data_IF_598067645207
#
_entry.id   IF_598067645207
#
_cell.length_a   1.000
_cell.length_b   1.000
_cell.length_c   1.000
_cell.angle_alpha   90.00
_cell.angle_beta   90.00
_cell.angle_gamma   90.00
#
_symmetry.space_group_name_H-M   'P 1'
#
loop_
_entity.id
_entity.type
_entity.pdbx_description
1 polymer ?
#
# COMPACT_ATOMS: atom_id res chain seq x y z
N UNK A 1 -12.31 16.47 2.12
CA UNK A 1 -11.68 16.84 0.78
C UNK A 1 -10.62 18.10 1.19
N UNK A 2 -9.45 17.87 1.17
CA UNK A 2 -8.74 19.55 1.32
C UNK A 2 -7.82 20.28 0.26
N UNK A 3 -7.95 19.68 -0.99
CA UNK A 3 -7.58 19.71 -1.60
C UNK A 3 -7.90 19.48 -3.26
N UNK A 4 -8.51 19.70 -4.50
CA UNK A 4 -8.93 19.43 -5.53
C UNK A 4 -8.06 19.93 -6.95
N UNK A 5 -7.84 19.64 -8.09
CA UNK A 5 -6.92 19.75 -9.03
C UNK A 5 -7.57 19.09 -10.26
N UNK A 6 -7.78 19.83 -11.04
CA UNK A 6 -8.52 19.53 -12.47
C UNK A 6 -6.46 18.93 -13.39
N UNK A 7 -6.98 17.54 -13.65
CA UNK A 7 -5.56 16.89 -14.27
C UNK A 7 -6.21 16.99 -15.74
N UNK A 8 -5.27 16.23 -16.72
CA UNK A 8 -5.91 15.95 -18.05
C UNK A 8 -6.26 14.55 -17.76
N UNK A 9 -7.95 14.84 -17.99
CA UNK A 9 -8.82 13.67 -18.46
C UNK A 9 -9.43 13.24 -16.91
N UNK A 10 -8.61 13.64 -15.52
CA UNK A 10 -9.06 13.24 -14.54
C UNK A 10 -8.92 14.83 -13.21
N UNK A 11 -9.81 14.06 -12.56
CA UNK A 11 -10.00 14.84 -11.36
C UNK A 11 -9.28 14.25 -10.26
N UNK A 12 -7.89 15.03 -9.57
CA UNK A 12 -7.23 14.68 -8.64
C UNK A 12 -7.88 14.95 -7.57
N UNK A 13 -7.79 14.79 -6.40
CA UNK A 13 -8.25 15.05 -5.06
C UNK A 13 -7.65 15.08 -3.50
N UNK A 14 -6.92 15.45 -2.83
CA UNK A 14 -6.23 15.04 -1.55
C UNK A 14 -7.33 15.23 -0.15
N UNK A 15 -7.32 14.08 0.33
CA UNK A 15 -8.35 14.14 1.40
C UNK A 15 -7.29 13.45 2.57
N UNK A 16 -7.81 14.22 3.93
CA UNK A 16 -7.74 13.56 5.22
C UNK A 16 -8.41 13.21 6.11
N UNK A 17 -8.24 12.60 6.73
CA UNK A 17 -8.87 11.55 7.48
C UNK A 17 -8.26 11.48 9.12
N UNK A 18 -9.09 11.23 10.23
CA UNK A 18 -8.14 11.07 11.63
C UNK A 18 -8.72 9.73 12.31
N UNK A 19 -7.96 8.79 11.48
CA UNK A 19 -8.22 7.51 12.63
C UNK A 19 -8.02 7.28 14.14
N UNK A 20 -7.68 8.09 14.68
CA UNK A 20 -7.38 8.32 16.09
C UNK A 20 -7.63 9.80 16.65
N UNK A 21 -7.89 10.14 17.57
CA UNK A 21 -7.51 11.69 18.27
C UNK A 21 -5.97 12.18 18.51
N UNK A 22 -6.23 13.30 17.80
CA UNK A 22 -4.57 13.95 17.46
C UNK A 22 -3.95 13.14 16.48
N UNK A 23 -4.89 12.59 15.59
CA UNK A 23 -3.69 11.70 14.76
C UNK A 23 -4.53 12.39 13.11
N UNK A 24 -3.89 12.41 11.99
CA UNK A 24 -3.94 12.77 10.74
C UNK A 24 -3.56 11.56 9.80
N UNK A 25 -3.89 11.28 8.74
CA UNK A 25 -3.69 10.46 8.06
C UNK A 25 -4.46 11.06 6.29
N UNK A 26 -4.00 10.66 5.11
CA UNK A 26 -3.86 11.22 3.74
C UNK A 26 -4.27 10.06 3.07
N UNK A 27 -5.19 10.57 1.89
CA UNK A 27 -5.01 9.97 0.45
C UNK A 27 -5.32 10.74 -0.04
N UNK A 28 -4.99 9.97 -1.41
CA UNK A 28 -5.27 10.78 -2.92
C UNK A 28 -6.56 10.45 -3.75
N UNK A 29 -7.11 11.12 -4.35
CA UNK A 29 -8.41 10.01 -4.93
C UNK A 29 -8.24 10.94 -6.30
N UNK A 30 -8.16 9.94 -7.44
CA UNK A 30 -8.02 10.07 -9.32
C UNK A 30 -9.50 9.56 -9.62
N UNK A 31 -10.53 10.57 -9.81
CA UNK A 31 -11.63 10.18 -10.43
C UNK A 31 -11.32 10.74 -11.81
N UNK A 32 -11.98 9.77 -12.62
CA UNK A 32 -12.56 10.40 -14.23
C UNK A 32 -13.45 11.25 -14.43
N UNK A 33 -12.81 12.41 -15.53
CA UNK A 33 -13.60 13.52 -15.35
C UNK A 33 -14.75 13.61 -15.72
N UNK A 34 -14.98 12.96 -16.63
CA UNK A 34 -17.08 12.08 -17.09
C UNK A 34 -17.26 11.21 -16.59
N UNK A 35 -17.69 10.98 -15.24
CA UNK A 35 -18.33 9.76 -14.75
C UNK A 35 -19.90 10.09 -15.27
N UNK A 36 -19.82 8.96 -15.53
CA UNK A 36 -21.47 8.78 -16.55
C UNK A 36 -21.91 7.67 -15.32
N UNK A 37 -22.18 7.92 -13.71
CA UNK A 37 -22.50 6.85 -13.25
C UNK A 37 -21.55 6.16 -12.46
N UNK A 38 -22.28 5.50 -11.05
CA UNK A 38 -20.79 4.50 -10.40
C UNK A 38 -20.12 3.68 -10.94
N UNK A 39 -18.57 4.04 -11.30
CA UNK A 39 -17.53 3.20 -12.08
C UNK A 39 -16.97 2.08 -10.72
N UNK A 40 -16.13 1.29 -11.05
CA UNK A 40 -15.46 0.28 -10.32
C UNK A 40 -14.52 1.68 -9.48
N UNK A 41 -13.91 0.97 -8.30
CA UNK A 41 -12.85 1.46 -7.54
C UNK A 41 -11.87 0.61 -7.34
N UNK A 42 -10.74 1.41 -7.40
CA UNK A 42 -9.31 0.57 -7.03
C UNK A 42 -8.22 1.10 -6.14
N UNK A 43 -8.09 0.84 -4.78
CA UNK A 43 -7.38 1.15 -3.54
C UNK A 43 -6.23 0.52 -4.29
N UNK A 44 -4.91 1.48 -4.29
CA UNK A 44 -3.43 1.11 -4.74
C UNK A 44 -2.82 1.78 -3.37
N UNK A 45 -2.07 0.03 -2.60
CA UNK A 45 -1.02 0.23 -2.01
C UNK A 45 0.01 0.02 -2.01
N UNK A 46 1.50 0.85 -1.50
CA UNK A 46 2.71 1.16 -2.35
C UNK A 46 3.00 -0.08 -2.00
N UNK A 47 4.39 -0.33 -2.11
CA UNK A 47 5.77 -0.94 -1.92
C UNK A 47 6.32 -0.28 -0.80
N UNK A 48 7.59 -0.90 -0.32
CA UNK A 48 8.45 -0.14 0.48
C UNK A 48 9.00 1.00 -0.11
N UNK A 49 9.07 1.84 0.50
CA UNK A 49 9.62 4.15 0.13
C UNK A 49 8.78 3.60 -0.93
N UNK A 50 7.91 3.47 -1.33
CA UNK A 50 7.02 4.21 -2.30
C UNK A 50 5.83 5.12 -1.35
N UNK A 51 4.85 6.33 -2.39
CA UNK A 51 4.14 7.22 -1.80
C UNK A 51 2.98 6.97 -2.53
N UNK A 52 1.91 7.86 -1.84
CA UNK A 52 0.66 7.43 -2.97
C UNK A 52 0.92 9.03 -4.10
N UNK A 53 1.92 9.52 -3.80
CA UNK A 53 2.06 10.78 -4.74
C UNK A 53 3.05 9.67 -6.34
N UNK A 54 3.77 9.22 -5.28
CA UNK A 54 4.43 8.24 -6.66
C UNK A 54 3.26 7.12 -7.68
N UNK A 55 2.29 6.58 -6.93
CA UNK A 55 1.06 5.58 -7.28
C UNK A 55 0.53 6.98 -8.15
N UNK A 56 0.10 7.78 -7.82
CA UNK A 56 -1.08 9.05 -8.56
C UNK A 56 -0.13 9.51 -9.90
N UNK A 57 1.17 9.51 -9.78
CA UNK A 57 2.31 10.10 -10.44
C UNK A 57 2.30 11.37 -10.89
N UNK A 58 2.16 11.65 -9.05
CA UNK A 58 2.51 13.44 -8.73
C UNK A 58 3.73 13.55 -8.20
N UNK A 59 4.30 15.15 -8.23
CA UNK A 59 5.89 15.16 -7.88
C UNK A 59 5.76 14.62 -6.45
N UNK A 60 6.75 13.67 -5.38
CA UNK A 60 6.88 13.54 -4.07
C UNK A 60 7.21 14.33 -3.04
N UNK A 61 7.00 14.19 -1.97
CA UNK A 61 7.04 15.23 -0.95
C UNK A 61 8.50 15.74 -0.69
N UNK A 62 9.59 15.26 -0.93
CA UNK A 62 10.53 15.81 -1.14
C UNK A 62 11.34 15.86 -2.91
N UNK A 63 12.35 16.46 -3.09
CA UNK A 63 12.58 16.71 -4.64
C UNK A 63 13.56 15.56 -4.76
N UNK A 64 14.42 14.88 -3.59
CA UNK A 64 15.37 14.18 -3.88
C UNK A 64 14.78 12.66 -4.13
N UNK A 65 13.34 12.42 -4.10
CA UNK A 65 12.94 10.94 -4.40
C UNK A 65 11.59 11.20 -5.23
N UNK A 66 11.72 12.38 -6.14
CA UNK A 66 10.79 12.26 -7.52
C UNK A 66 11.47 12.09 -8.56
N UNK A 67 12.14 11.81 -9.04
CA UNK A 67 13.03 11.24 -10.02
C UNK A 67 12.99 9.80 -10.46
N UNK A 68 13.14 9.40 -8.75
CA UNK A 68 13.57 7.62 -8.96
C UNK A 68 11.88 7.09 -8.82
N UNK A 69 10.78 7.52 -7.98
CA UNK A 69 10.06 7.22 -7.71
C UNK A 69 8.70 7.44 -8.63
N UNK A 70 8.49 8.56 -9.17
CA UNK A 70 7.77 9.33 -9.85
C UNK A 70 7.76 8.51 -11.54
N UNK A 71 7.92 7.45 -11.82
CA UNK A 71 7.77 6.77 -13.35
C UNK A 71 6.05 6.44 -13.35
N UNK A 72 5.81 7.38 -14.69
CA UNK A 72 4.52 7.06 -15.29
C UNK A 72 3.73 5.77 -15.41
N UNK A 73 4.97 4.63 -15.67
CA UNK A 73 4.49 3.70 -15.99
C UNK A 73 4.26 2.81 -14.87
N UNK A 74 4.88 3.27 -13.79
CA UNK A 74 4.58 2.26 -12.67
C UNK A 74 3.55 3.25 -11.13
N UNK A 75 2.78 4.28 -12.25
CA UNK A 75 2.18 4.54 -11.07
C UNK A 75 0.41 3.57 -11.04
N UNK A 76 0.20 3.06 -10.43
CA UNK A 76 -1.03 2.16 -10.33
C UNK A 76 -1.84 3.23 -10.69
N UNK A 77 -2.55 3.97 -9.74
CA UNK A 77 -3.15 5.09 -9.69
C UNK A 77 -3.64 5.73 -10.55
N UNK A 78 -2.57 6.34 -11.48
CA UNK A 78 -2.89 6.92 -12.10
C UNK A 78 -3.23 6.20 -14.15
N UNK A 79 -2.46 4.81 -13.47
CA UNK A 79 -2.91 4.31 -15.15
C UNK A 79 -4.52 4.00 -14.79
N UNK A 80 -5.03 3.06 -13.48
CA UNK A 80 -6.44 2.86 -13.27
C UNK A 80 -7.26 3.84 -13.27
N UNK A 81 -6.47 5.30 -13.41
CA UNK A 81 -7.81 6.17 -13.41
C UNK A 81 -7.95 6.07 -15.17
N UNK A 82 -6.88 6.41 -16.01
CA UNK A 82 -6.85 6.68 -17.12
C UNK A 82 -7.95 5.31 -18.28
N UNK A 83 -7.92 4.39 -17.48
CA UNK A 83 -8.62 2.72 -18.02
C UNK A 83 -10.22 3.41 -17.43
N UNK A 84 -10.50 4.59 -16.87
CA UNK A 84 -12.27 4.72 -16.22
C UNK A 84 -12.55 4.57 -14.60
N UNK A 85 -11.78 4.12 -14.29
CA UNK A 85 -12.09 3.47 -12.76
C UNK A 85 -11.43 4.72 -11.76
N UNK A 86 -12.20 4.72 -10.61
CA UNK A 86 -11.52 5.43 -9.67
C UNK A 86 -10.48 5.25 -9.11
N UNK A 87 -9.77 5.65 -8.51
CA UNK A 87 -8.54 5.26 -8.21
C UNK A 87 -8.23 5.88 -6.91
N UNK A 88 -7.98 5.46 -5.74
CA UNK A 88 -7.44 5.97 -4.51
C UNK A 88 -6.40 5.10 -3.94
N UNK A 89 -5.15 6.69 -3.89
CA UNK A 89 -4.02 6.04 -3.76
C UNK A 89 -3.84 6.36 -2.14
N UNK A 90 -3.07 5.52 -1.16
CA UNK A 90 -2.69 5.63 -0.20
C UNK A 90 -0.74 5.58 0.09
N UNK A 91 -0.80 5.99 1.66
CA UNK A 91 0.74 5.75 1.78
C UNK A 91 0.64 4.00 2.90
N UNK A 92 1.57 3.57 2.90
CA UNK A 92 1.49 2.32 4.03
C UNK A 92 2.45 3.65 5.30
N UNK A 93 1.66 2.91 6.21
CA UNK A 93 2.07 3.55 7.82
C UNK A 93 3.59 3.48 7.82
N UNK A 94 3.95 5.20 8.72
CA UNK A 94 5.50 5.52 8.27
C UNK A 94 5.99 5.56 7.00
N UNK A 95 5.10 6.17 6.14
CA UNK A 95 5.70 6.44 4.69
C UNK A 95 4.96 7.86 4.36
N UNK A 96 5.80 8.24 3.42
CA UNK A 96 4.87 9.24 3.00
C UNK A 96 4.94 11.08 3.81
N UNK A 97 4.02 11.69 3.65
CA UNK A 97 3.89 12.90 4.63
C UNK A 97 3.11 11.86 6.23
N UNK A 98 3.76 11.09 6.16
CA UNK A 98 3.13 10.05 7.44
C UNK A 98 4.85 9.66 8.13
N UNK A 99 5.62 10.11 7.35
CA UNK A 99 6.99 9.83 7.87
C UNK A 99 7.45 10.97 8.83
N UNK A 100 8.63 10.53 9.47
CA UNK A 100 9.37 11.63 10.17
C UNK A 100 9.68 12.50 9.36
N UNK A 101 10.24 14.07 10.00
CA UNK A 101 10.68 15.51 9.03
C UNK A 101 12.49 15.07 9.34
N UNK A 102 13.11 14.27 10.09
CA UNK A 102 14.36 13.79 10.02
C UNK A 102 14.98 12.75 8.43
N UNK A 103 13.60 11.87 8.39
CA UNK A 103 13.93 11.37 7.32
C UNK A 103 13.98 12.04 5.76
N UNK A 104 12.53 13.36 5.76
CA UNK A 104 12.84 14.06 4.64
C UNK A 104 14.51 14.83 4.45
N UNK A 105 14.65 15.18 5.11
CA UNK A 105 16.41 15.70 5.50
C UNK A 105 17.36 15.00 5.14
N UNK A 106 17.30 13.35 5.26
CA UNK A 106 18.19 12.31 4.59
C UNK A 106 17.67 12.16 3.75
N UNK A 107 16.76 12.24 2.55
CA UNK A 107 16.40 11.96 1.30
C UNK A 107 15.24 11.02 1.58
N UNK A 108 14.89 10.16 2.34
CA UNK A 108 13.99 9.28 2.59
C UNK A 108 12.70 9.68 2.85
N UNK A 109 11.83 8.96 2.79
CA UNK A 109 10.26 8.84 2.57
C UNK A 109 9.76 7.74 3.90
N UNK A 110 10.14 7.07 4.84
CA UNK A 110 9.79 6.10 5.18
C UNK A 110 10.68 5.98 6.99
N UNK A 111 10.23 5.66 7.75
CA UNK A 111 10.72 5.54 8.89
C UNK A 111 9.68 4.03 10.12
N UNK A 112 9.82 3.14 8.74
CA UNK A 112 9.42 1.62 9.35
C UNK A 112 9.77 1.06 10.68
N UNK A 113 10.94 0.94 10.76
CA UNK A 113 11.20 0.50 12.00
C UNK A 113 11.34 1.16 13.06
N UNK A 114 11.11 2.75 13.07
CA UNK A 114 11.30 3.26 14.72
C UNK A 114 9.72 3.02 14.85
N UNK A 115 8.64 3.40 13.65
CA UNK A 115 6.94 3.32 13.94
C UNK A 115 7.11 1.80 14.33
N UNK A 116 7.46 0.95 14.12
CA UNK A 116 6.71 -0.92 14.40
C UNK A 116 7.70 -1.31 15.77
N UNK A 117 8.91 -0.33 16.54
CA UNK A 117 9.25 -0.58 17.86
C UNK A 117 8.37 -0.12 18.50
N UNK A 118 8.12 1.22 18.30
CA UNK A 118 6.50 1.89 18.93
C UNK A 118 5.29 0.77 19.23
N UNK A 119 4.57 0.75 18.58
CA UNK A 119 3.59 -0.34 18.35
C UNK A 119 4.05 -1.62 18.74
N UNK A 120 4.77 -2.01 18.60
CA UNK A 120 5.15 -3.45 19.67
C UNK A 120 5.16 -3.44 20.80
N UNK A 121 5.80 -2.39 21.48
CA UNK A 121 5.69 -1.77 22.85
C UNK A 121 4.06 -1.57 23.06
N UNK A 122 3.28 -1.08 22.44
CA UNK A 122 1.51 -1.31 22.34
C UNK A 122 0.89 -1.99 22.31
N UNK A 123 1.99 -3.52 21.83
CA UNK A 123 1.23 -4.34 21.67
C UNK A 123 0.49 -4.71 20.25
N UNK A 124 0.90 -3.74 19.27
CA UNK A 124 0.58 -3.47 18.01
C UNK A 124 1.37 -3.98 17.03
N UNK A 125 0.97 -4.49 15.87
CA UNK A 125 1.62 -4.51 14.72
C UNK A 125 1.60 -3.43 13.68
N UNK A 126 3.21 -3.30 13.02
CA UNK A 126 2.94 -2.07 11.92
C UNK A 126 1.83 -2.69 10.95
N UNK A 127 1.93 -4.03 10.85
CA UNK A 127 0.85 -4.62 9.57
C UNK A 127 -0.45 -4.22 10.23
N UNK A 128 -0.61 -4.67 10.99
CA UNK A 128 -2.01 -4.30 12.07
C UNK A 128 -2.46 -2.85 11.77
N UNK A 129 -1.48 -2.19 12.34
CA UNK A 129 -1.56 -0.46 12.06
C UNK A 129 -2.17 -0.10 10.57
N UNK A 130 -1.41 -0.53 9.77
CA UNK A 130 -1.24 0.12 8.20
C UNK A 130 -2.56 -0.52 7.72
N UNK A 131 -2.47 -1.96 7.82
CA UNK A 131 -4.36 -2.90 7.66
C UNK A 131 -5.46 -1.60 8.25
N UNK A 132 -5.23 -1.33 9.88
CA UNK A 132 -6.70 -0.27 9.57
C UNK A 132 -6.57 1.02 9.37
N UNK A 133 -5.50 1.83 8.81
CA UNK A 133 -5.62 3.02 8.04
C UNK A 133 -6.35 2.67 6.86
N UNK A 134 -5.70 1.83 6.22
CA UNK A 134 -6.03 1.29 5.03
C UNK A 134 -7.87 0.70 4.56
N UNK A 135 -7.99 0.25 5.86
CA UNK A 135 -9.90 -0.37 6.02
C UNK A 135 -10.34 0.77 6.38
N UNK A 136 -9.85 2.30 7.23
CA UNK A 136 -11.05 3.11 7.22
C UNK A 136 -10.66 3.95 5.45
N UNK A 137 -9.72 3.69 4.67
CA UNK A 137 -9.76 4.50 3.49
C UNK A 137 -11.44 3.38 2.36
N UNK A 138 -11.16 2.31 2.25
CA UNK A 138 -11.85 1.30 1.91
C UNK A 138 -13.41 1.51 2.05
N UNK A 139 -13.77 1.52 3.74
CA UNK A 139 -15.03 2.16 4.19
C UNK A 139 -15.48 3.33 3.20
N UNK A 140 -14.55 4.44 3.55
CA UNK A 140 -14.76 5.97 2.67
C UNK A 140 -15.08 5.63 1.45
N UNK A 141 -14.91 4.27 0.88
CA UNK A 141 -14.64 4.14 -1.03
C UNK A 141 -16.44 3.73 -1.25
N UNK A 142 -16.51 3.03 -0.03
CA UNK A 142 -17.86 2.17 -0.46
C UNK A 142 -19.10 3.36 0.37
N UNK A 143 -19.03 4.20 1.02
CA UNK A 143 -19.70 5.19 0.91
C UNK A 143 -19.99 6.07 -0.33
N UNK A 144 -19.22 6.08 -1.32
CA UNK A 144 -18.83 7.23 -2.60
C UNK A 144 -20.00 6.67 -3.37
N UNK A 145 -21.09 7.77 -3.99
CA UNK A 145 -22.08 7.22 -4.50
C UNK A 145 -21.58 7.25 -5.92
N UNK A 146 -20.90 7.10 -6.45
CA UNK A 146 -19.89 7.44 -7.75
C UNK A 146 -18.98 6.19 -7.69
N UNK A 147 -18.29 4.89 -6.88
CA UNK A 147 -18.19 3.83 -6.60
C UNK A 147 -18.94 2.81 -6.48
N UNK A 148 -18.59 1.84 -7.77
CA UNK A 148 -19.60 0.63 -7.09
C UNK A 148 -18.88 -0.31 -6.38
N UNK A 149 -19.88 -0.31 -5.29
CA UNK A 149 -19.47 -0.81 -4.03
C UNK A 149 -19.13 -2.48 -4.29
N UNK A 150 -19.70 -3.34 -5.47
CA UNK A 150 -19.84 -4.53 -5.91
C UNK A 150 -18.51 -4.80 -6.25
N UNK A 151 -17.94 -3.84 -6.94
CA UNK A 151 -16.79 -3.61 -7.55
C UNK A 151 -15.36 -3.16 -7.13
N UNK A 152 -15.48 -3.07 -6.19
CA UNK A 152 -14.05 -2.49 -5.54
C UNK A 152 -13.27 -3.55 -5.60
N UNK A 153 -11.52 -3.13 -5.92
CA UNK A 153 -10.68 -4.26 -6.08
C UNK A 153 -9.43 -3.28 -5.40
N UNK A 154 -8.87 -4.60 -4.96
CA UNK A 154 -7.10 -3.88 -4.39
C UNK A 154 -6.08 -4.18 -5.01
N UNK A 155 -5.51 -3.05 -5.08
CA UNK A 155 -3.67 -3.33 -5.87
C UNK A 155 -2.47 -3.66 -5.26
N UNK A 156 -1.86 -4.36 -4.89
CA UNK A 156 -0.69 -3.89 -3.86
C UNK A 156 0.40 -4.27 -4.70
N UNK A 157 1.54 -3.27 -4.51
CA UNK A 157 2.70 -3.58 -4.81
C UNK A 157 3.58 -4.23 -3.78
N UNK A 158 5.09 -5.55 -3.66
CA UNK A 158 5.71 -5.72 -2.93
C UNK A 158 5.16 -5.77 -1.22
N UNK A 159 5.49 -4.80 -0.32
CA UNK A 159 4.72 -4.48 0.85
C UNK A 159 3.58 -4.36 0.51
N UNK A 160 3.05 -3.69 -0.26
CA UNK A 160 1.59 -3.03 -0.37
C UNK A 160 0.53 -4.24 -0.02
N UNK A 161 0.87 -5.73 -0.59
CA UNK A 161 0.33 -7.05 -0.53
C UNK A 161 0.33 -7.40 0.48
N UNK A 162 0.65 -6.93 1.38
CA UNK A 162 0.63 -7.75 3.18
C UNK A 162 -0.61 -6.84 3.88
N UNK A 163 -0.79 -5.34 3.54
CA UNK A 163 -1.88 -4.87 4.12
C UNK A 163 -3.40 -5.71 2.96
N UNK A 164 -2.91 -5.49 2.00
CA UNK A 164 -4.33 -5.89 0.95
C UNK A 164 -4.56 -7.57 1.20
N UNK A 165 -3.55 -8.32 1.14
CA UNK A 165 -4.16 -9.34 2.31
C UNK A 165 -5.42 -9.49 3.80
N UNK A 166 -4.70 -8.78 4.00
CA UNK A 166 -5.50 -8.17 5.42
C UNK A 166 -6.64 -8.07 5.46
N UNK A 167 -6.89 -7.01 4.35
CA UNK A 167 -7.94 -6.46 4.12
C UNK A 167 -9.18 -7.70 3.28
N UNK A 168 -8.09 -8.20 2.84
CA UNK A 168 -8.98 -9.57 2.14
C UNK A 168 -9.75 -10.33 2.85
N UNK A 169 -8.96 -10.85 4.03
CA UNK A 169 -9.71 -11.91 5.27
C UNK A 169 -10.52 -10.86 6.08
N UNK A 170 -10.49 -9.72 6.31
CA UNK A 170 -11.57 -8.59 7.28
C UNK A 170 -12.46 -8.54 6.63
N UNK A 171 -12.59 -7.81 5.03
CA UNK A 171 -13.53 -7.49 4.10
C UNK A 171 -14.11 -8.66 2.85
N UNK A 172 -15.61 -8.77 3.22
CA UNK A 172 -15.29 -10.24 2.34
C UNK A 172 -16.21 -9.62 1.13
N UNK A 173 -16.18 -8.28 1.30
CA UNK A 173 -17.12 -7.25 -0.34
C UNK A 173 -16.63 -7.05 -1.25
N UNK A 174 -15.32 -7.00 -1.17
CA UNK A 174 -14.03 -6.95 -1.93
C UNK A 174 -13.92 -7.57 -2.86
N UNK A 175 -14.27 -7.51 -4.07
CA UNK A 175 -14.66 -7.89 -5.53
C UNK A 175 -13.33 -8.88 -6.08
N UNK A 176 -12.31 -8.05 -5.72
CA UNK A 176 -10.78 -8.96 -6.79
C UNK A 176 -9.21 -8.16 -5.97
N UNK A 177 -8.60 -8.80 -6.64
CA UNK A 177 -6.97 -8.44 -5.67
C UNK A 177 -5.96 -8.51 -7.22
N UNK A 178 -5.42 -7.42 -7.27
CA UNK A 178 -3.97 -7.72 -8.12
C UNK A 178 -2.82 -7.56 -7.12
N UNK A 179 -2.32 -8.85 -7.59
CA UNK A 179 -0.72 -8.89 -6.33
C UNK A 179 0.03 -8.86 -7.44
N UNK A 180 0.89 -7.64 -6.94
CA UNK A 180 2.27 -7.51 -7.48
C UNK A 180 3.46 -7.37 -7.13
N UNK A 181 3.95 -8.50 -7.07
CA UNK A 181 5.10 -8.89 -6.83
C UNK A 181 6.13 -9.00 -5.50
N UNK A 182 5.10 -10.25 -4.36
CA UNK A 182 5.46 -10.58 -3.31
C UNK A 182 4.40 -11.32 -2.89
N UNK A 183 5.02 -12.67 -2.63
CA UNK A 183 4.38 -13.93 -2.53
C UNK A 183 5.24 -14.74 -1.89
N UNK A 184 5.53 -14.73 -0.63
CA UNK A 184 6.64 -16.54 -0.03
C UNK A 184 6.51 -16.58 1.61
N UNK A 185 6.62 -17.77 1.62
CA UNK A 185 6.69 -18.31 3.31
C UNK A 185 7.93 -17.75 3.57
N UNK A 186 7.00 -17.26 4.84
CA UNK A 186 8.19 -16.18 5.91
C UNK A 186 9.54 -16.98 6.27
N UNK A 187 9.44 -18.17 6.30
CA UNK A 187 10.59 -18.96 6.90
C UNK A 187 11.54 -18.93 5.61
N UNK A 188 11.52 -19.87 4.39
CA UNK A 188 12.07 -19.51 3.46
C UNK A 188 12.90 -17.81 3.09
N UNK A 189 11.58 -16.88 3.17
CA UNK A 189 12.33 -15.48 3.21
C UNK A 189 13.21 -15.13 4.18
N UNK A 190 13.06 -15.22 5.50
CA UNK A 190 14.27 -15.41 6.50
C UNK A 190 15.24 -16.35 6.11
N UNK A 191 15.35 -17.12 5.51
CA UNK A 191 16.60 -17.67 5.55
C UNK A 191 17.25 -17.00 3.82
N UNK A 192 16.69 -16.81 3.44
CA UNK A 192 17.21 -16.50 2.20
C UNK A 192 17.80 -14.59 2.41
N UNK A 193 17.36 -14.19 3.04
CA UNK A 193 17.09 -12.62 3.07
C UNK A 193 18.52 -12.53 4.50
N UNK A 194 18.68 -13.67 5.35
CA UNK A 194 19.77 -13.53 5.73
C UNK A 194 21.29 -14.33 5.56
N UNK A 195 21.37 -14.85 4.38
CA UNK A 195 22.16 -15.64 3.82
C UNK A 195 23.64 -14.47 3.45
N UNK A 196 24.80 -14.65 4.37
CA UNK A 196 26.07 -13.90 4.18
C UNK A 196 26.19 -13.50 2.60
N UNK A 197 26.15 -11.94 2.03
CA UNK A 197 27.42 -11.52 1.07
C UNK A 197 28.57 -11.92 0.62
N UNK A 198 29.09 -11.71 -0.11
CA UNK A 198 30.79 -12.30 -0.48
C UNK A 198 31.90 -11.55 0.19
N UNK A 199 31.42 -10.75 1.23
CA UNK A 199 31.94 -10.27 2.22
C UNK A 199 31.44 -10.25 3.82
N UNK A 200 31.04 -11.69 3.68
CA UNK A 200 30.67 -12.28 4.78
C UNK A 200 29.46 -11.31 5.83
N UNK A 201 29.15 -10.09 4.99
CA UNK A 201 28.14 -9.44 6.00
C UNK A 201 26.55 -9.86 5.65
N UNK A 202 26.10 -9.89 7.10
CA UNK A 202 24.97 -10.55 6.45
C UNK A 202 24.25 -9.02 6.46
N UNK A 203 22.74 -9.19 5.00
CA UNK A 203 22.44 -8.26 4.87
C UNK A 203 21.18 -8.25 6.27
N UNK A 204 20.99 -6.30 6.10
CA UNK A 204 19.99 -6.00 6.84
C UNK A 204 18.66 -6.99 7.53
N UNK A 205 18.73 -7.78 8.46
CA UNK A 205 17.52 -9.11 8.54
C UNK A 205 16.14 -7.63 8.42
N UNK A 206 15.24 -8.66 7.52
CA UNK A 206 13.69 -8.06 7.30
C UNK A 206 13.27 -6.78 8.34
N UNK A 207 13.11 -5.82 7.90
CA UNK A 207 12.79 -4.97 8.46
C UNK A 207 11.63 -5.98 9.92
N UNK A 208 11.85 -4.47 11.16
CA UNK A 208 10.56 -5.12 12.26
C UNK A 208 9.37 -4.89 11.68
N UNK A 209 8.63 -4.49 11.26
CA UNK A 209 7.99 -4.41 10.49
C UNK A 209 7.03 -5.67 10.22
N UNK A 210 7.76 -6.46 9.33
CA UNK A 210 6.94 -7.84 9.30
C UNK A 210 6.68 -8.67 10.54
N UNK A 211 7.24 -8.01 11.76
CA UNK A 211 7.04 -9.34 13.08
C UNK A 211 5.41 -8.74 13.31
N UNK A 212 5.19 -9.90 13.42
CA UNK A 212 3.26 -10.25 13.79
C UNK A 212 4.00 -11.31 14.95
N UNK A 213 4.03 -10.83 16.56
CA UNK A 213 4.28 -12.04 17.52
C UNK A 213 2.95 -12.99 17.12
N UNK A 214 3.92 -14.36 17.23
CA UNK A 214 2.90 -15.81 17.19
C UNK A 214 2.29 -15.71 15.78
N UNK A 215 2.80 -15.12 14.80
CA UNK A 215 1.82 -15.46 13.44
C UNK A 215 2.24 -16.68 12.68
N UNK A 216 3.55 -17.13 12.53
CA UNK A 216 3.92 -18.45 12.21
C UNK A 216 3.33 -19.57 13.04
N UNK A 217 2.99 -19.58 14.31
CA UNK A 217 2.66 -20.28 14.71
C UNK A 217 1.19 -20.93 14.42
N UNK A 218 0.40 -20.54 13.93
CA UNK A 218 -1.01 -20.63 12.88
C UNK A 218 -1.20 -20.62 11.34
N UNK A 219 -0.35 -20.17 10.73
CA UNK A 219 -0.46 -19.72 9.54
C UNK A 219 0.26 -19.18 8.99
N UNK A 220 1.09 -18.94 7.69
CA UNK A 220 2.07 -18.43 6.43
C UNK A 220 1.38 -17.24 5.50
N UNK A 221 1.76 -16.61 5.01
CA UNK A 221 1.29 -15.30 3.50
C UNK A 221 0.63 -15.90 2.85
N UNK A 222 1.16 -17.32 2.40
CA UNK A 222 0.19 -18.32 1.23
C UNK A 222 -1.02 -18.79 1.95
N UNK A 223 -0.58 -18.94 3.17
CA UNK A 223 -2.52 -19.24 3.62
C UNK A 223 -3.65 -18.61 3.85
N UNK A 224 -2.93 -17.48 4.05
CA UNK A 224 -3.75 -16.18 4.34
C UNK A 224 -4.49 -16.16 2.79
N UNK A 225 -3.23 -15.80 1.83
CA UNK A 225 -3.85 -15.20 0.51
C UNK A 225 -4.65 -16.72 0.23
N UNK A 226 -4.49 -18.01 -0.01
CA UNK A 226 -5.51 -19.10 -0.19
C UNK A 226 -7.00 -18.67 0.28
N UNK A 227 -6.86 -18.32 1.27
CA UNK A 227 -8.50 -17.91 2.50
C UNK A 227 -8.88 -17.22 1.07
N UNK A 228 -8.63 -16.12 0.47
CA UNK A 228 -9.10 -15.21 -0.68
C UNK A 228 -10.29 -15.65 -0.99
N UNK A 229 -9.51 -17.18 -1.87
CA UNK A 229 -10.49 -17.94 -2.59
C UNK A 229 -12.17 -17.67 -2.67
N UNK A 230 -12.63 -17.83 -2.93
CA UNK A 230 -12.99 -17.97 -4.71
C UNK A 230 -12.83 -16.50 -5.50
N UNK A 231 -12.56 -15.45 -4.51
CA UNK A 231 -12.62 -13.98 -4.86
C UNK A 231 -11.16 -14.12 -6.26
N UNK A 232 -11.39 -13.30 -7.36
CA UNK A 232 -10.77 -13.40 -8.31
C UNK A 232 -9.42 -12.49 -8.00
N UNK A 233 -8.07 -13.09 -8.28
CA UNK A 233 -6.35 -12.97 -7.83
C UNK A 233 -6.05 -12.72 -9.15
N UNK A 234 -5.23 -11.78 -9.46
CA UNK A 234 -3.91 -11.37 -10.20
C UNK A 234 -2.64 -11.34 -9.82
N UNK A 235 -2.04 -12.72 -10.16
CA UNK A 235 -0.21 -12.75 -9.67
C UNK A 235 0.53 -11.96 -10.79
N UNK A 236 1.26 -11.38 -10.52
CA UNK A 236 2.44 -10.27 -11.33
C UNK A 236 3.49 -10.56 -10.68
N UNK A 237 4.49 -11.28 -11.14
CA UNK A 237 6.17 -12.20 -10.39
C UNK A 237 6.97 -11.60 -11.43
N UNK A 238 7.94 -11.16 -11.01
CA UNK A 238 9.66 -11.17 -11.69
C UNK A 238 9.62 -12.25 -12.35
N UNK A 239 9.80 -12.30 -13.31
CA UNK A 239 10.30 -13.63 -14.03
C UNK A 239 11.95 -13.83 -14.22
N UNK A 240 12.24 -13.00 -14.64
CA UNK A 240 14.04 -12.71 -14.20
C UNK A 240 14.60 -11.99 -13.11
N UNK A 241 14.08 -13.06 -11.93
CA UNK A 241 14.61 -11.92 -10.66
C UNK A 241 16.28 -11.69 -10.23
N UNK A 242 17.00 -11.26 -10.43
CA UNK A 242 18.35 -10.78 -9.64
C UNK A 242 18.69 -11.54 -8.93
N UNK A 243 19.70 -12.81 -9.13
CA UNK A 243 20.18 -13.54 -7.93
C UNK A 243 20.93 -13.02 -6.59
#
# INVERSE_FOLDING_TARGET
CVKTEKKEGYILEKWEFYPFPKSVSTFLVLKPEHLKGAVPGVLCIPGSGRTKEGLAGEPGICDKLTEDYNNPKVSMALNMVKEGYVAVAVDNAAAGEASDLECYDKGWNYDYDVVSRFLLELGWSWLGYTSYLDMQVLNWMKDQSYIRKDRIVISGFSLGTEPMMVLGVLDKDIYAFVYNDFLCQTQERAVVMTKPDKENRRPFPNSIRHLIPGYWRYFNFPDVVASLAPRPIIFTEGGLDRD
#
